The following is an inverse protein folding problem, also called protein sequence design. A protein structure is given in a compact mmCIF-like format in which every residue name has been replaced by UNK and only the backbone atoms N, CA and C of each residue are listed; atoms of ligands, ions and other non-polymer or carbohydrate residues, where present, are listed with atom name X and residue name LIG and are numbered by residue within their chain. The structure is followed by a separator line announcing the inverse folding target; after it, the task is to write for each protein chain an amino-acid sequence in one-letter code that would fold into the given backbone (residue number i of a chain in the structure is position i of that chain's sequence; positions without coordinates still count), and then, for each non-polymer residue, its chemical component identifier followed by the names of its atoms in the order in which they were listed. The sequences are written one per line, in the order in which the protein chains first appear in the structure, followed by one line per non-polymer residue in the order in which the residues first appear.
data_IF_110668410219
#
_entry.id   IF_110668410219
#
_cell.length_a   1.000
_cell.length_b   1.000
_cell.length_c   1.000
_cell.angle_alpha   90.00
_cell.angle_beta   90.00
_cell.angle_gamma   90.00
#
_symmetry.space_group_name_H-M   'P 1'
#
loop_
_entity.id
_entity.type
_entity.pdbx_description
1 polymer ?
#
# COMPACT_ATOMS: atom_id res chain seq x y z
N UNK A 1 -6.84 5.88 17.74
CA UNK A 1 -5.89 5.67 16.52
C UNK A 1 -5.11 6.70 16.25
N UNK A 2 -3.51 6.49 15.80
CA UNK A 2 -2.40 7.19 16.26
C UNK A 2 -2.27 8.19 14.66
N UNK A 3 -2.37 8.80 15.43
CA UNK A 3 -2.34 9.99 13.69
C UNK A 3 -0.51 9.53 12.88
N UNK A 4 0.46 9.51 13.85
CA UNK A 4 1.59 9.71 13.17
C UNK A 4 1.67 8.28 12.43
N UNK A 5 0.64 7.06 12.85
CA UNK A 5 0.79 5.99 11.87
C UNK A 5 0.03 5.47 10.88
N UNK A 6 -0.94 6.82 10.78
CA UNK A 6 -2.31 6.45 9.92
C UNK A 6 -2.18 7.16 9.15
N UNK A 7 -2.32 7.33 8.04
CA UNK A 7 -3.07 8.34 7.17
C UNK A 7 -4.49 7.88 6.42
N UNK A 8 -5.15 8.97 6.27
CA UNK A 8 -6.27 8.88 5.27
C UNK A 8 -6.27 9.41 3.69
N UNK A 9 -6.91 8.76 3.09
CA UNK A 9 -7.03 8.69 1.68
C UNK A 9 -8.25 8.98 1.11
N UNK A 10 -8.32 9.58 0.14
CA UNK A 10 -10.18 9.08 -1.24
C UNK A 10 -9.84 8.15 -1.82
N UNK A 11 -11.37 6.80 -1.35
CA UNK A 11 -11.22 5.98 -2.51
C UNK A 11 -12.36 6.22 -3.14
N UNK A 12 -12.37 5.86 -4.44
CA UNK A 12 -13.59 5.89 -5.13
C UNK A 12 -14.33 4.45 -4.79
N UNK A 13 -15.63 4.78 -4.32
CA UNK A 13 -17.11 3.66 -4.01
C UNK A 13 -16.55 2.69 -4.53
N UNK A 14 -16.65 2.56 -5.82
CA UNK A 14 -16.32 1.07 -6.16
C UNK A 14 -15.31 0.40 -6.41
N UNK A 15 -13.77 0.80 -6.07
CA UNK A 15 -12.74 0.34 -5.67
C UNK A 15 -12.80 0.16 -3.79
N UNK A 16 -13.07 0.74 -3.33
CA UNK A 16 -13.63 0.73 -2.11
C UNK A 16 -14.36 -0.99 -1.75
N UNK A 17 -15.49 -0.80 -2.26
CA UNK A 17 -16.68 -2.12 -2.24
C UNK A 17 -15.60 -3.51 -2.98
N UNK A 18 -14.97 -3.61 -3.57
CA UNK A 18 -14.25 -4.55 -4.23
C UNK A 18 -13.12 -5.19 -3.10
N UNK A 19 -12.35 -3.66 -2.58
CA UNK A 19 -11.60 -3.79 -1.81
C UNK A 19 -12.16 -4.62 -0.42
N UNK A 20 -13.14 -4.41 0.25
CA UNK A 20 -14.42 -4.91 1.26
C UNK A 20 -14.69 -6.69 1.28
N UNK A 21 -15.01 -6.54 -0.30
CA UNK A 21 -15.46 -7.81 -0.66
C UNK A 21 -14.22 -8.99 -0.54
N UNK A 22 -12.72 -7.92 -0.60
CA UNK A 22 -11.42 -9.17 -1.13
C UNK A 22 -11.65 -9.33 0.33
N UNK A 23 -11.35 -8.42 1.61
CA UNK A 23 -11.20 -8.48 2.50
C UNK A 23 -11.80 -9.50 3.52
N UNK A 24 -13.03 -9.28 3.33
CA UNK A 24 -14.09 -10.29 3.99
C UNK A 24 -13.52 -11.90 3.83
N UNK A 25 -13.55 -12.69 2.57
CA UNK A 25 -12.60 -13.58 2.39
C UNK A 25 -11.85 -13.92 3.35
N UNK A 26 -10.75 -12.52 3.03
CA UNK A 26 -9.18 -12.98 4.20
C UNK A 26 -9.85 -12.88 5.23
N UNK A 27 -10.62 -12.30 6.27
CA UNK A 27 -11.00 -11.53 7.61
C UNK A 27 -10.11 -10.22 7.41
N UNK A 28 -9.84 -9.74 6.81
CA UNK A 28 -9.27 -8.33 6.82
C UNK A 28 -9.91 -7.01 6.78
N UNK A 29 -9.71 -6.17 7.34
CA UNK A 29 -10.18 -4.93 7.41
C UNK A 29 -9.60 -4.02 5.83
N UNK A 30 -10.59 -3.06 5.36
CA UNK A 30 -9.99 -2.39 4.20
C UNK A 30 -8.50 -1.83 4.29
N UNK A 31 -8.36 -1.45 5.28
CA UNK A 31 -6.95 -0.79 6.25
C UNK A 31 -5.75 -2.11 5.31
N UNK A 32 -6.10 -3.01 6.27
CA UNK A 32 -5.37 -4.10 6.13
C UNK A 32 -5.06 -4.54 4.68
N UNK A 33 -6.47 -4.99 3.97
CA UNK A 33 -6.28 -5.31 2.86
C UNK A 33 -5.36 -4.14 1.63
N UNK A 34 -5.46 -3.23 1.91
CA UNK A 34 -4.46 -1.81 0.77
C UNK A 34 -3.22 -2.26 1.29
N UNK A 35 -3.30 -2.69 2.80
CA UNK A 35 -1.43 -2.50 2.97
C UNK A 35 -1.30 -4.02 2.20
N UNK A 36 -2.06 -5.35 1.80
CA UNK A 36 -1.84 -6.57 1.37
C UNK A 36 -1.34 -6.38 -0.14
N UNK A 37 -2.29 -5.19 -0.60
CA UNK A 37 -2.30 -4.89 -2.41
C UNK A 37 -0.98 -4.31 -2.56
N UNK A 38 -0.27 -3.35 -1.59
CA UNK A 38 0.62 -2.70 -1.71
C UNK A 38 2.10 -3.41 -1.67
N UNK A 39 2.15 -4.37 -0.54
CA UNK A 39 2.83 -5.68 -0.45
C UNK A 39 3.02 -5.87 -1.84
N UNK A 40 1.84 -6.46 -2.18
CA UNK A 40 1.61 -7.77 -3.52
C UNK A 40 2.45 -6.87 -4.90
N UNK A 41 1.92 -5.76 -4.48
CA UNK A 41 2.72 -4.72 -6.19
C UNK A 41 4.00 -4.40 -5.87
N UNK A 42 4.82 -4.42 -4.62
CA UNK A 42 6.35 -4.07 -4.30
C UNK A 42 6.59 -5.40 -4.71
N UNK A 43 6.24 -6.74 -4.07
CA UNK A 43 6.69 -7.62 -4.73
C UNK A 43 7.09 -7.57 -6.80
N UNK A 44 6.05 -7.64 -6.98
CA UNK A 44 5.81 -7.54 -8.58
C UNK A 44 6.72 -6.35 -9.12
N UNK A 45 7.19 -5.16 -8.50
CA UNK A 45 7.78 -4.07 -9.21
C UNK A 45 9.24 -4.85 -9.05
N UNK A 46 9.86 -5.53 -7.66
CA UNK A 46 10.86 -5.57 -7.40
C UNK A 46 11.29 -6.65 -8.50
N UNK A 47 10.44 -7.82 -8.71
CA UNK A 47 10.31 -8.78 -9.51
C UNK A 47 11.14 -8.71 -10.86
N UNK A 48 9.80 -7.48 -11.49
CA UNK A 48 10.03 -6.89 -12.93
C UNK A 48 11.76 -6.52 -13.11
N UNK A 49 12.31 -5.43 -11.55
CA UNK A 49 13.90 -4.89 -12.13
C UNK A 49 14.59 -5.71 -11.71
N UNK A 50 13.96 -6.88 -11.33
CA UNK A 50 15.35 -7.87 -10.64
C UNK A 50 16.13 -7.26 -9.38
N UNK A 51 15.48 -6.63 -8.12
CA UNK A 51 16.14 -6.57 -7.09
C UNK A 51 15.12 -6.84 -6.11
N UNK A 52 15.94 -7.18 -5.60
CA UNK A 52 15.48 -7.86 -3.67
C UNK A 52 13.50 -7.03 -3.23
N UNK A 53 12.71 -7.84 -2.50
CA UNK A 53 12.03 -6.67 -2.06
C UNK A 53 12.47 -5.83 -1.41
N UNK A 54 13.03 -6.09 -0.38
CA UNK A 54 13.77 -4.57 0.78
C UNK A 54 14.03 -3.56 0.24
N UNK A 55 15.25 -4.27 -0.72
CA UNK A 55 15.94 -2.95 -1.44
C UNK A 55 14.67 -2.12 -2.28
N UNK A 56 13.81 -2.89 -2.84
CA UNK A 56 13.01 -2.12 -3.99
C UNK A 56 11.51 -1.26 -2.53
N UNK A 57 11.61 -1.64 -1.42
CA UNK A 57 10.60 -1.31 -0.44
C UNK A 57 11.47 0.26 -0.18
N UNK A 58 12.43 -0.01 0.00
CA UNK A 58 13.29 0.80 1.20
C UNK A 58 13.15 1.95 -0.71
N UNK A 59 13.68 1.80 -1.49
CA UNK A 59 13.65 2.68 -2.61
C UNK A 59 12.23 3.75 -2.54
N UNK A 60 11.27 2.78 -2.75
CA UNK A 60 9.83 3.72 -2.53
C UNK A 60 9.79 4.48 -1.46
N UNK A 61 10.39 4.03 -0.22
CA UNK A 61 9.97 4.70 0.73
C UNK A 61 11.03 6.06 0.89
N UNK A 62 11.63 5.92 0.36
CA UNK A 62 12.98 7.39 0.13
C UNK A 62 12.04 8.46 -0.81
N UNK A 63 11.65 7.53 -1.73
CA UNK A 63 10.71 8.66 -2.90
C UNK A 63 9.72 9.13 -2.23
N UNK A 64 8.46 8.11 -1.90
CA UNK A 64 7.70 8.60 -1.09
C UNK A 64 7.75 9.85 -0.21
N UNK A 65 8.70 9.81 0.54
CA UNK A 65 9.09 10.50 1.40
C UNK A 65 9.25 11.77 1.60
N UNK A 66 9.79 11.73 0.06
CA UNK A 66 10.14 13.24 -0.52
C UNK A 66 8.98 13.59 -0.97
N UNK A 67 8.16 13.27 -1.57
CA UNK A 67 6.79 13.96 -2.32
C UNK A 67 6.30 14.10 -1.27
N UNK A 68 6.02 13.14 0.19
CA UNK A 68 5.17 14.07 1.42
C UNK A 68 5.64 14.95 1.80
N UNK A 69 7.43 15.39 1.61
CA UNK A 69 8.40 17.19 2.46
C UNK A 69 7.96 17.65 1.18
N UNK A 70 7.58 17.35 -0.07
CA UNK A 70 7.77 18.37 -1.11
C UNK A 70 5.75 18.88 -1.57
N UNK A 71 5.91 20.27 -1.24
CA UNK A 71 4.33 20.99 -1.30
C UNK A 71 4.04 21.55 -2.67
#
# INVERSE_FOLDING_TARGET
MDISKWKSCAVDIESYTIIRAMGQNGFRRPGNMIAKLVDDEVKKIAKKQNVSYDKMKQNLLLEGNKLLKSK
#
